data_IF_809049878076
#
_entry.id   IF_809049878076
#
_cell.length_a   1.000
_cell.length_b   1.000
_cell.length_c   1.000
_cell.angle_alpha   90.00
_cell.angle_beta   90.00
_cell.angle_gamma   90.00
#
_symmetry.space_group_name_H-M   'P 1'
#
loop_
_entity.id
_entity.type
_entity.pdbx_description
1 polymer ?
#
# COMPACT_ATOMS: atom_id res chain seq x y z
N UNK A 1 -16.24 -20.49 14.94
CA UNK A 1 -15.51 -20.08 13.90
C UNK A 1 -15.07 -21.36 12.95
N UNK A 2 -15.70 -21.37 11.76
CA UNK A 2 -14.99 -22.57 11.08
C UNK A 2 -13.55 -21.85 10.06
N UNK A 3 -12.83 -22.77 9.57
CA UNK A 3 -11.45 -22.57 8.96
C UNK A 3 -11.49 -21.47 8.37
N UNK A 4 -12.71 -21.02 7.21
CA UNK A 4 -12.66 -19.62 6.55
C UNK A 4 -12.51 -18.23 7.58
N UNK A 5 -13.32 -18.68 8.37
CA UNK A 5 -13.29 -17.52 9.27
C UNK A 5 -12.19 -17.17 9.93
N UNK A 6 -11.49 -18.12 10.49
CA UNK A 6 -10.08 -17.65 10.65
C UNK A 6 -9.25 -17.27 9.76
N UNK A 7 -9.23 -17.90 8.57
CA UNK A 7 -8.79 -17.20 7.18
C UNK A 7 -8.92 -15.79 7.82
N UNK A 8 -9.83 -15.36 7.06
CA UNK A 8 -10.38 -14.05 7.18
C UNK A 8 -9.71 -12.90 8.08
N UNK A 9 -10.25 -13.22 9.40
CA UNK A 9 -9.66 -12.88 10.77
C UNK A 9 -8.20 -12.83 10.57
N UNK A 10 -7.21 -13.84 10.04
CA UNK A 10 -5.62 -13.56 10.00
C UNK A 10 -5.79 -12.03 9.02
N UNK A 11 -6.01 -12.34 8.00
CA UNK A 11 -5.90 -11.58 6.72
C UNK A 11 -6.46 -10.14 7.22
N UNK A 12 -7.04 -9.86 7.69
CA UNK A 12 -7.34 -9.02 8.30
C UNK A 12 -6.48 -8.13 9.31
N UNK A 13 -5.97 -9.29 10.59
CA UNK A 13 -5.24 -8.76 10.89
C UNK A 13 -3.69 -8.06 10.29
N UNK A 14 -3.26 -9.18 9.23
CA UNK A 14 -2.19 -8.57 8.02
C UNK A 14 -2.28 -7.26 7.82
N UNK A 15 -3.74 -7.40 6.86
CA UNK A 15 -3.95 -5.59 6.62
C UNK A 15 -4.03 -4.67 7.47
N UNK A 16 -4.52 -4.61 8.79
CA UNK A 16 -4.71 -3.59 10.03
C UNK A 16 -2.97 -3.28 10.34
N UNK A 17 -1.92 -4.52 10.38
CA UNK A 17 -0.73 -3.61 10.05
C UNK A 17 0.06 -2.98 9.31
N UNK A 18 -0.74 -3.12 8.02
CA UNK A 18 -0.64 -1.92 6.98
C UNK A 18 -1.39 -0.70 6.31
N UNK A 19 -2.76 -0.50 7.50
CA UNK A 19 -3.09 0.37 7.82
C UNK A 19 -2.37 1.12 8.63
N UNK A 20 -1.74 0.49 10.12
CA UNK A 20 -1.38 1.17 11.26
C UNK A 20 -0.07 1.67 10.51
N UNK A 21 1.07 0.86 9.73
CA UNK A 21 2.03 2.03 9.35
C UNK A 21 1.91 2.33 8.06
N UNK A 22 0.67 2.41 7.66
CA UNK A 22 0.27 3.95 6.76
C UNK A 22 0.01 5.26 6.89
N UNK A 23 -0.37 5.29 8.75
CA UNK A 23 -0.72 6.09 9.38
C UNK A 23 0.65 6.59 9.85
N UNK A 24 1.53 6.03 10.52
CA UNK A 24 3.02 6.05 11.05
C UNK A 24 3.79 6.92 10.31
N UNK A 25 3.87 6.51 8.95
CA UNK A 25 5.10 6.96 7.79
C UNK A 25 4.50 8.04 6.89
N UNK A 26 2.78 8.34 7.32
CA UNK A 26 2.15 9.54 6.88
C UNK A 26 2.45 10.97 8.28
N UNK A 27 2.37 10.33 9.24
CA UNK A 27 2.85 11.36 10.24
C UNK A 27 4.20 11.47 10.50
N UNK A 28 4.94 10.42 10.34
CA UNK A 28 6.59 11.23 10.01
C UNK A 28 6.90 11.77 9.13
N UNK A 29 6.22 12.03 7.53
CA UNK A 29 6.61 12.25 6.93
C UNK A 29 5.97 13.61 6.52
N UNK A 30 5.24 14.27 7.57
CA UNK A 30 4.27 15.35 7.36
C UNK A 30 5.71 16.73 8.44
N UNK A 31 5.73 17.86 8.05
CA UNK A 31 6.03 18.54 8.17
C UNK A 31 5.54 19.28 9.12
N UNK A 32 6.11 20.22 10.25
CA UNK A 32 4.99 20.89 11.49
C UNK A 32 3.91 21.98 11.33
N UNK A 33 4.43 22.50 9.82
CA UNK A 33 3.84 23.28 9.05
C UNK A 33 2.09 22.77 8.63
N UNK A 34 2.30 22.02 8.47
CA UNK A 34 1.08 21.05 7.71
C UNK A 34 -0.05 20.76 9.12
N UNK A 35 0.33 20.82 10.29
CA UNK A 35 -0.16 19.98 11.46
C UNK A 35 -2.04 21.25 11.66
N UNK A 36 -2.33 22.28 10.86
CA UNK A 36 -3.25 22.76 11.07
C UNK A 36 -4.14 22.22 9.70
N UNK A 37 -4.85 21.35 9.96
CA UNK A 37 -6.14 21.04 9.42
C UNK A 37 -7.05 19.95 9.63
N UNK A 38 -6.91 19.66 11.20
CA UNK A 38 -8.63 19.08 11.02
C UNK A 38 -8.97 17.21 10.90
N UNK A 39 -8.36 16.56 11.93
CA UNK A 39 -9.08 15.58 12.70
C UNK A 39 -9.62 15.18 14.04
N UNK A 40 -9.91 16.37 15.30
CA UNK A 40 -10.44 16.22 16.35
C UNK A 40 -10.91 17.24 17.31
N UNK A 41 -11.94 17.94 16.43
CA UNK A 41 -12.52 19.17 17.50
C UNK A 41 -13.02 18.50 18.94
N UNK A 42 -11.98 19.20 20.21
CA UNK A 42 -13.06 19.23 21.02
C UNK A 42 -11.76 19.83 21.95
N UNK A 43 -12.54 20.96 22.33
CA UNK A 43 -12.02 22.09 22.99
C UNK A 43 -11.67 22.07 24.18
N UNK A 44 -10.59 23.27 24.79
CA UNK A 44 -10.07 23.34 26.33
C UNK A 44 -8.65 23.43 26.52
N UNK A 45 -7.53 24.37 27.02
CA UNK A 45 -8.05 25.37 27.79
C UNK A 45 -6.10 26.30 28.13
N UNK A 46 -6.04 26.92 28.11
CA UNK A 46 -5.16 28.42 28.76
C UNK A 46 -3.80 27.33 29.37
N UNK A 47 -2.64 28.21 28.05
CA UNK A 47 -1.43 28.64 28.45
C UNK A 47 -0.30 28.19 28.81
N UNK A 48 0.99 27.86 28.00
CA UNK A 48 1.74 28.64 29.11
C UNK A 48 3.13 28.62 27.74
N UNK A 49 3.44 30.13 27.33
CA UNK A 49 4.39 30.66 25.83
C UNK A 49 5.87 29.95 26.67
N UNK A 50 6.73 29.93 25.91
CA UNK A 50 8.02 29.42 26.41
C UNK A 50 8.68 27.74 26.86
N UNK A 51 7.59 26.99 26.20
CA UNK A 51 8.66 25.84 26.50
C UNK A 51 8.39 24.93 25.23
N UNK A 52 7.77 25.34 23.70
CA UNK A 52 7.82 24.95 23.08
C UNK A 52 8.92 24.80 21.87
N UNK A 53 9.84 25.91 21.54
CA UNK A 53 11.20 25.89 20.94
C UNK A 53 11.69 24.57 21.44
N UNK A 54 12.51 24.15 22.70
CA UNK A 54 13.17 22.89 22.77
C UNK A 54 12.73 21.61 22.77
N UNK A 55 11.11 21.63 22.81
CA UNK A 55 10.82 20.33 22.39
C UNK A 55 10.56 19.89 21.08
N UNK A 56 10.01 21.08 19.38
CA UNK A 56 10.10 21.21 18.50
C UNK A 56 11.55 20.75 17.87
N UNK A 57 12.44 21.07 18.66
CA UNK A 57 13.88 21.10 18.27
C UNK A 57 14.22 19.49 18.57
N UNK A 58 14.06 18.86 19.63
CA UNK A 58 14.14 16.97 19.72
C UNK A 58 12.92 16.24 18.73
N UNK A 59 11.64 17.15 18.79
CA UNK A 59 10.87 16.26 18.07
C UNK A 59 11.23 16.36 16.05
N UNK A 60 11.61 17.19 15.86
CA UNK A 60 12.06 17.40 14.37
C UNK A 60 13.74 16.78 14.05
N UNK A 61 14.19 15.95 15.16
CA UNK A 61 15.26 15.35 14.86
C UNK A 61 14.70 13.66 14.59
N UNK A 62 13.09 13.07 14.90
CA UNK A 62 12.99 12.01 14.16
C UNK A 62 11.77 11.81 12.99
N UNK A 63 11.64 13.48 12.32
CA UNK A 63 10.97 13.64 10.95
C UNK A 63 11.78 13.84 9.85
N UNK A 64 11.10 13.66 8.86
CA UNK A 64 11.58 13.34 7.31
C UNK A 64 12.44 14.74 6.81
N UNK A 65 13.55 14.74 6.95
CA UNK A 65 14.48 16.17 6.59
C UNK A 65 14.11 16.75 4.97
N UNK A 66 13.33 17.94 5.28
CA UNK A 66 12.57 18.85 4.32
C UNK A 66 13.83 18.81 3.24
N UNK A 67 15.54 18.72 3.17
CA UNK A 67 16.22 18.66 2.22
C UNK A 67 15.88 17.61 0.89
N UNK A 68 15.25 16.20 2.04
CA UNK A 68 15.71 14.84 1.10
C UNK A 68 14.19 14.60 0.33
N UNK A 69 14.28 15.62 -0.63
CA UNK A 69 13.07 15.64 -1.85
C UNK A 69 13.09 13.75 -2.69
N UNK A 70 14.26 13.46 -2.30
CA UNK A 70 14.03 12.43 -3.32
C UNK A 70 13.79 10.93 -2.15
N UNK A 71 13.86 10.68 -0.74
CA UNK A 71 12.65 10.54 0.40
C UNK A 71 11.20 11.01 0.72
N UNK A 72 10.68 12.31 0.05
CA UNK A 72 9.78 12.53 0.17
C UNK A 72 8.89 12.30 -1.16
N UNK A 73 9.18 12.53 -2.26
CA UNK A 73 8.74 11.73 -3.60
C UNK A 73 8.60 9.93 -3.37
N UNK A 74 9.40 9.43 -3.09
CA UNK A 74 9.39 8.20 -2.44
C UNK A 74 8.48 7.53 -1.28
N UNK A 75 8.26 8.31 -0.68
CA UNK A 75 7.19 8.52 0.46
C UNK A 75 5.79 8.36 0.41
N UNK A 76 5.47 9.49 -0.83
CA UNK A 76 4.49 9.36 -1.50
C UNK A 76 4.35 8.50 -2.22
N UNK A 77 5.08 7.72 -2.94
CA UNK A 77 4.61 7.07 -3.93
C UNK A 77 4.55 5.58 -2.92
N UNK A 78 4.98 5.24 -1.78
CA UNK A 78 4.90 3.68 -1.11
C UNK A 78 3.70 4.51 -0.60
N UNK A 79 3.08 5.36 0.05
CA UNK A 79 1.43 5.42 0.65
C UNK A 79 0.95 5.30 -0.09
N UNK A 80 1.05 5.63 -1.60
CA UNK A 80 -0.22 5.05 -2.65
C UNK A 80 -0.13 3.54 -3.05
N UNK A 81 1.19 3.13 -3.02
CA UNK A 81 1.30 1.62 -3.29
C UNK A 81 0.27 1.00 -2.12
N UNK A 82 0.60 1.18 -0.66
CA UNK A 82 0.24 0.56 0.50
C UNK A 82 -0.98 0.35 0.19
N UNK A 83 -1.76 2.17 0.24
CA UNK A 83 -3.33 1.79 -0.59
C UNK A 83 -4.19 1.09 -1.42
N UNK A 84 -2.83 0.92 -2.22
CA UNK A 84 -3.63 -0.38 -3.65
C UNK A 84 -3.46 -1.45 -2.91
N UNK A 85 -2.35 -1.95 -2.04
CA UNK A 85 -2.31 -2.72 -1.01
C UNK A 85 -3.84 -2.68 -0.30
N UNK A 86 -3.77 -2.45 0.54
CA UNK A 86 -4.81 -2.20 1.57
C UNK A 86 -6.25 -3.06 0.37
N UNK A 87 -6.35 -2.05 -0.67
CA UNK A 87 -7.51 -2.42 -1.59
C UNK A 87 -7.26 -3.79 -2.04
N UNK A 88 -6.29 -4.80 -1.84
CA UNK A 88 -6.30 -5.83 -2.42
C UNK A 88 -6.68 -6.84 -1.53
N UNK A 89 -6.15 -6.40 -0.02
CA UNK A 89 -6.65 -6.99 0.92
C UNK A 89 -8.02 -7.33 1.13
N UNK A 90 -8.75 -6.15 1.15
CA UNK A 90 -10.18 -6.00 1.25
C UNK A 90 -11.21 -7.06 -0.08
N UNK A 91 -10.21 -6.58 -1.28
CA UNK A 91 -10.89 -7.78 -2.17
C UNK A 91 -10.90 -8.67 -2.31
N UNK A 92 -9.63 -9.23 -1.95
CA UNK A 92 -9.22 -10.99 -1.46
C UNK A 92 -10.09 -11.76 -0.55
N UNK A 93 -10.01 -11.09 0.59
CA UNK A 93 -10.60 -11.25 1.57
C UNK A 93 -12.45 -11.66 1.48
N UNK A 94 -12.60 -10.60 0.79
CA UNK A 94 -14.11 -10.34 0.37
C UNK A 94 -14.85 -11.51 -0.59
N UNK A 95 -13.82 -11.40 -1.60
CA UNK A 95 -14.41 -12.17 -2.73
C UNK A 95 -13.56 -13.31 -3.24
N UNK A 96 -12.52 -13.73 -2.40
CA UNK A 96 -11.93 -15.60 -2.38
C UNK A 96 -12.15 -15.87 -1.24
N UNK A 97 -11.57 -15.53 -0.32
CA UNK A 97 -11.21 -16.56 1.23
C UNK A 97 -12.93 -16.34 1.92
N UNK A 98 -13.69 -15.57 2.25
CA UNK A 98 -15.50 -15.68 2.64
C UNK A 98 -15.94 -16.50 1.56
N UNK A 99 -15.85 -16.60 -0.02
CA UNK A 99 -16.83 -17.24 -0.96
C UNK A 99 -15.72 -19.08 -1.14
N UNK A 100 -15.18 -19.26 -0.15
CA UNK A 100 -14.16 -20.64 0.28
C UNK A 100 -15.13 -21.28 -0.35
N UNK A 101 -15.20 -23.02 -1.27
CA UNK A 101 -16.30 -23.63 -0.65
C UNK A 101 -15.58 -24.37 0.59
N UNK A 102 -16.47 -24.43 1.75
CA UNK A 102 -16.65 -25.33 2.90
C UNK A 102 -17.06 -26.51 3.11
N UNK A 103 -17.69 -26.64 1.89
CA UNK A 103 -18.19 -27.89 1.71
C UNK A 103 -17.10 -29.14 1.17
N UNK A 104 -16.26 -29.90 1.93
CA UNK A 104 -15.54 -30.72 1.63
C UNK A 104 -15.91 -32.01 1.04
N UNK A 105 -15.71 -31.74 -0.88
CA UNK A 105 -15.34 -33.23 -1.12
C UNK A 105 -14.31 -34.10 -0.48
N UNK A 106 -14.76 -35.33 -0.59
CA UNK A 106 -13.16 -35.82 0.31
C UNK A 106 -12.22 -35.39 -0.01
N UNK A 107 -10.84 -35.30 0.44
CA UNK A 107 -9.88 -34.54 0.26
C UNK A 107 -9.22 -35.88 -0.81
N UNK A 108 -9.64 -36.82 -1.56
CA UNK A 108 -9.46 -37.64 -2.35
C UNK A 108 -9.59 -36.87 -3.67
N UNK A 109 -10.51 -36.04 -3.66
CA UNK A 109 -11.04 -34.33 -4.90
C UNK A 109 -9.69 -34.17 -5.14
N UNK A 110 -9.55 -33.93 -6.49
CA UNK A 110 -7.98 -33.35 -7.04
C UNK A 110 -8.33 -31.84 -7.11
N UNK A 111 -9.75 -31.68 -7.16
CA UNK A 111 -9.99 -29.96 -7.50
C UNK A 111 -9.85 -29.14 -5.99
N UNK A 112 -10.36 -30.00 -5.05
CA UNK A 112 -10.70 -29.67 -3.51
C UNK A 112 -9.17 -29.00 -3.04
N UNK A 113 -8.02 -30.51 -3.72
CA UNK A 113 -6.52 -30.16 -3.38
C UNK A 113 -6.16 -28.90 -3.73
N UNK A 114 -6.50 -29.03 -5.29
CA UNK A 114 -5.79 -27.69 -5.82
C UNK A 114 -6.60 -25.64 -5.24
N UNK A 115 -7.84 -26.00 -5.22
CA UNK A 115 -8.22 -24.77 -4.61
C UNK A 115 -7.61 -24.59 -3.13
N UNK A 116 -7.19 -25.43 -2.26
CA UNK A 116 -7.01 -25.52 -0.89
C UNK A 116 -4.93 -24.84 -1.34
N UNK A 117 -4.25 -25.41 -2.11
CA UNK A 117 -3.20 -24.74 -1.91
C UNK A 117 -3.00 -23.70 -3.24
N UNK A 118 -4.04 -23.72 -3.87
CA UNK A 118 -4.01 -22.04 -4.50
C UNK A 118 -4.43 -21.10 -2.71
N UNK A 119 -5.12 -21.57 -1.56
CA UNK A 119 -5.54 -20.72 -0.44
C UNK A 119 -4.19 -20.54 -0.16
N UNK A 120 -3.62 -21.81 0.28
CA UNK A 120 -2.26 -21.54 1.51
C UNK A 120 -1.51 -20.52 0.17
N UNK A 121 -1.34 -20.39 -0.67
CA UNK A 121 -0.29 -19.44 -1.49
C UNK A 121 -0.60 -18.31 -1.10
N UNK A 122 -1.60 -18.34 -1.86
CA UNK A 122 -2.73 -16.54 -1.40
C UNK A 122 -1.90 -16.03 -0.28
N UNK A 123 -2.44 -17.06 0.71
CA UNK A 123 -2.50 -16.84 2.28
C UNK A 123 -1.07 -16.34 2.78
N UNK A 124 -0.04 -16.73 2.43
CA UNK A 124 1.64 -17.20 2.33
C UNK A 124 1.91 -15.61 1.67
N UNK A 125 1.57 -15.53 0.67
CA UNK A 125 2.08 -14.28 0.07
C UNK A 125 1.16 -13.17 0.56
N UNK A 126 0.01 -12.96 1.32
CA UNK A 126 -0.50 -11.96 2.52
C UNK A 126 0.37 -11.73 3.28
N UNK A 127 0.55 -13.00 3.69
CA UNK A 127 1.45 -12.83 5.09
C UNK A 127 2.86 -12.16 5.52
N UNK A 128 3.98 -12.14 4.12
CA UNK A 128 4.97 -11.55 3.78
C UNK A 128 5.26 -10.02 3.86
N UNK A 129 3.79 -9.59 3.03
CA UNK A 129 3.63 -8.15 2.82
C UNK A 129 3.81 -7.46 4.74
N UNK A 130 3.10 -7.15 4.83
CA UNK A 130 3.40 -6.74 6.69
C UNK A 130 4.99 -6.66 7.20
N UNK A 131 5.30 -7.57 7.04
CA UNK A 131 6.77 -8.33 7.12
C UNK A 131 7.82 -7.22 6.22
N UNK A 132 7.65 -7.07 4.97
CA UNK A 132 8.36 -6.15 4.15
C UNK A 132 7.95 -4.41 4.57
N UNK A 133 7.01 -4.59 4.86
CA UNK A 133 6.04 -2.90 5.11
C UNK A 133 6.77 -2.59 6.55
N UNK A 134 6.91 -3.50 7.45
CA UNK A 134 7.97 -3.12 8.69
C UNK A 134 9.65 -3.00 8.29
N UNK A 135 9.96 -3.97 7.46
CA UNK A 135 11.55 -3.19 6.38
C UNK A 135 11.71 -2.39 6.25
N UNK A 136 10.59 -1.55 5.33
CA UNK A 136 10.44 -0.46 4.45
C UNK A 136 10.38 0.37 5.20
N UNK A 137 9.73 0.62 6.56
CA UNK A 137 9.55 1.59 7.80
C UNK A 137 10.61 1.89 8.32
N UNK A 138 11.12 0.88 8.72
CA UNK A 138 13.17 0.98 9.13
C UNK A 138 13.71 1.55 8.12
N UNK A 139 13.71 1.12 6.61
CA UNK A 139 14.71 1.53 5.84
C UNK A 139 14.40 3.64 5.75
N UNK A 140 12.71 4.05 5.65
CA UNK A 140 12.67 5.27 6.05
C UNK A 140 13.04 5.65 6.80
N UNK A 141 13.23 5.16 8.20
CA UNK A 141 13.49 6.00 9.57
C UNK A 141 15.51 5.68 9.16
N UNK A 142 15.72 5.08 8.45
CA UNK A 142 17.33 5.34 8.54
C UNK A 142 17.79 5.99 7.18
N UNK A 143 16.69 6.81 6.26
CA UNK A 143 16.78 7.11 5.30
C UNK A 143 17.73 7.00 4.36
N UNK A 144 17.55 5.97 4.01
CA UNK A 144 18.12 4.97 3.15
C UNK A 144 17.07 4.27 1.91
N UNK A 145 16.87 5.66 0.66
CA UNK A 145 16.11 5.73 -0.24
C UNK A 145 16.24 4.59 -0.92
N UNK A 146 17.71 3.63 -1.23
CA UNK A 146 17.90 3.03 -2.22
C UNK A 146 17.28 1.35 -1.31
N UNK A 147 17.63 1.13 -0.20
CA UNK A 147 16.80 -0.36 0.34
C UNK A 147 15.17 0.29 0.11
N UNK A 148 14.76 1.48 0.79
CA UNK A 148 13.22 1.62 0.51
C UNK A 148 12.83 1.71 -0.68
N UNK A 149 14.02 1.88 -1.65
CA UNK A 149 12.87 1.55 -2.99
C UNK A 149 12.84 0.10 -3.47
N UNK A 150 14.23 -0.35 -2.89
CA UNK A 150 14.09 -2.29 -3.02
C UNK A 150 13.22 -2.88 -2.53
N UNK A 151 12.53 -2.37 -1.51
CA UNK A 151 11.65 -3.06 -0.43
C UNK A 151 10.11 -2.85 -0.74
N UNK A 152 9.99 -1.58 -1.04
CA UNK A 152 8.73 -1.03 -2.18
C UNK A 152 8.47 -1.84 -3.19
N UNK A 153 9.46 -1.95 -4.23
CA UNK A 153 9.37 -2.97 -5.53
C UNK A 153 9.12 -4.54 -4.66
N UNK A 154 9.53 -5.16 -4.13
CA UNK A 154 9.49 -6.77 -3.47
C UNK A 154 7.51 -6.53 -2.69
N UNK A 155 7.30 -5.46 -2.35
CA UNK A 155 5.88 -5.50 -2.10
C UNK A 155 5.27 -5.19 -3.26
N UNK A 156 5.63 -4.31 -4.03
CA UNK A 156 4.67 -4.34 -5.03
C UNK A 156 4.63 -5.76 -6.21
N UNK A 157 5.90 -6.60 -5.89
CA UNK A 157 5.75 -7.98 -6.73
C UNK A 157 5.02 -8.79 -6.31
N UNK A 158 5.03 -8.96 -4.69
CA UNK A 158 4.42 -9.58 -3.77
C UNK A 158 2.88 -9.40 -4.01
N UNK A 159 2.26 -8.25 -3.97
CA UNK A 159 1.13 -7.93 -3.97
C UNK A 159 0.26 -8.39 -5.32
N UNK A 160 1.16 -8.06 -6.91
CA UNK A 160 1.03 -8.85 -7.62
C UNK A 160 0.51 -10.23 -7.87
N UNK A 161 1.22 -11.03 -7.26
CA UNK A 161 1.77 -12.17 -7.02
C UNK A 161 0.73 -12.76 -5.99
N UNK A 162 0.06 -11.76 -4.71
CA UNK A 162 -1.18 -12.30 -4.59
C UNK A 162 -2.42 -12.53 -5.67
N UNK A 163 -2.21 -10.91 -6.28
CA UNK A 163 -3.46 -10.74 -6.92
C UNK A 163 -3.48 -12.00 -7.99
N UNK A 164 -2.61 -12.30 -8.90
CA UNK A 164 -2.04 -13.60 -9.69
C UNK A 164 -2.68 -14.67 -9.60
N UNK A 165 -2.29 -15.15 -7.95
CA UNK A 165 -2.65 -16.32 -7.53
C UNK A 165 -4.34 -16.63 -6.87
N UNK A 166 -4.59 -15.13 -7.06
CA UNK A 166 -6.39 -15.21 -6.52
C UNK A 166 -7.47 -14.75 -7.96
N UNK A 167 -6.92 -14.87 -8.95
CA UNK A 167 -7.22 -14.09 -10.06
C UNK A 167 -8.56 -14.94 -10.36
N UNK A 168 -8.59 -16.41 -10.80
CA UNK A 168 -9.92 -16.95 -10.60
C UNK A 168 -10.90 -17.69 -9.84
N UNK A 169 -11.85 -17.36 -9.72
CA UNK A 169 -12.78 -17.85 -8.74
C UNK A 169 -12.50 -19.45 -8.26
N UNK A 170 -13.09 -20.49 -7.53
CA UNK A 170 -12.92 -21.10 -7.06
C UNK A 170 -13.38 -22.36 -8.14
N UNK A 171 -14.52 -22.06 -9.39
CA UNK A 171 -15.00 -22.95 -10.30
C UNK A 171 -13.72 -22.59 -11.46
N UNK A 172 -12.76 -22.05 -11.23
CA UNK A 172 -11.58 -21.69 -12.46
C UNK A 172 -12.57 -20.98 -13.74
N UNK A 173 -13.21 -19.95 -13.11
CA UNK A 173 -14.05 -19.19 -14.17
C UNK A 173 -13.29 -17.54 -13.82
N UNK A 174 -13.49 -16.70 -14.59
CA UNK A 174 -13.51 -15.48 -15.01
C UNK A 174 -14.88 -14.78 -14.05
N UNK A 175 -14.44 -13.51 -13.18
CA UNK A 175 -15.43 -13.34 -12.71
C UNK A 175 -15.31 -11.64 -12.28
N UNK A 176 -15.74 -10.79 -11.52
CA UNK A 176 -15.64 -9.48 -11.47
C UNK A 176 -14.15 -8.88 -11.14
N UNK A 177 -13.62 -10.31 -10.12
CA UNK A 177 -12.14 -10.24 -9.08
C UNK A 177 -10.83 -10.15 -10.74
N UNK A 178 -11.14 -10.97 -11.97
CA UNK A 178 -10.78 -11.20 -12.63
C UNK A 178 -10.37 -9.86 -13.73
N UNK A 179 -11.80 -9.02 -13.65
CA UNK A 179 -11.36 -7.86 -14.29
C UNK A 179 -11.13 -6.73 -13.18
N UNK A 180 -11.32 -6.57 -12.07
CA UNK A 180 -10.62 -5.72 -10.90
C UNK A 180 -9.24 -6.08 -11.12
N UNK A 181 -8.33 -7.31 -11.35
CA UNK A 181 -6.91 -7.61 -11.24
C UNK A 181 -6.51 -6.66 -12.38
N UNK A 182 -6.88 -6.98 -12.92
CA UNK A 182 -6.18 -5.61 -14.36
C UNK A 182 -5.84 -4.58 -14.22
N UNK A 183 -7.21 -3.80 -13.26
CA UNK A 183 -7.39 -2.65 -13.49
C UNK A 183 -6.10 -1.98 -11.56
N UNK A 184 -5.81 -2.93 -10.99
CA UNK A 184 -4.94 -2.88 -9.74
C UNK A 184 -3.87 -3.22 -10.06
N UNK A 185 -3.37 -4.16 -11.28
CA UNK A 185 -2.00 -4.13 -11.92
C UNK A 185 -1.54 -2.83 -12.86
N UNK A 186 -2.07 -2.42 -13.61
CA UNK A 186 -2.65 -1.19 -13.95
C UNK A 186 -1.92 0.13 -12.85
N UNK A 187 -2.81 0.21 -12.33
CA UNK A 187 -2.60 1.11 -11.04
C UNK A 187 -1.59 1.38 -10.39
N UNK A 188 -1.18 -0.44 -9.92
CA UNK A 188 -0.11 -0.39 -9.36
C UNK A 188 1.78 -0.13 -9.90
N UNK A 189 1.32 -0.55 -11.30
CA UNK A 189 2.86 0.06 -12.50
C UNK A 189 2.48 1.64 -12.92
N UNK A 190 1.60 1.55 -12.55
CA UNK A 190 1.56 3.51 -12.80
C UNK A 190 2.11 4.57 -11.60
N UNK A 191 3.19 4.97 -11.80
CA UNK A 191 4.04 5.87 -11.14
C UNK A 191 3.28 6.79 -10.60
N UNK A 192 3.13 7.47 -9.25
CA UNK A 192 2.79 9.04 -9.05
C UNK A 192 3.05 9.66 -10.28
N UNK A 193 2.49 10.03 -11.04
CA UNK A 193 2.98 10.63 -12.17
C UNK A 193 3.26 12.14 -12.02
N UNK A 194 4.20 12.72 -12.02
CA UNK A 194 4.26 13.90 -12.45
C UNK A 194 3.24 14.72 -13.46
N UNK A 195 2.42 15.53 -13.54
CA UNK A 195 1.57 15.86 -14.58
C UNK A 195 2.38 16.25 -15.39
N UNK A 196 2.00 15.79 -16.65
CA UNK A 196 2.81 16.16 -17.82
C UNK A 196 3.40 17.17 -18.44
N UNK A 197 4.52 17.38 -18.69
CA UNK A 197 5.40 18.54 -18.86
C UNK A 197 4.95 18.31 -20.34
N UNK A 198 3.87 19.50 -20.35
CA UNK A 198 3.72 19.52 -22.41
C UNK A 198 4.67 19.87 -23.34
N UNK A 199 4.82 19.49 -24.17
CA UNK A 199 5.61 19.81 -25.20
C UNK A 199 5.50 21.27 -25.65
N UNK A 200 6.87 21.58 -25.21
CA UNK A 200 6.93 22.96 -26.25
C UNK A 200 6.81 23.07 -27.53
N UNK A 201 5.72 23.57 -27.78
CA UNK A 201 5.33 23.63 -29.75
C UNK A 201 6.35 24.84 -29.82
N UNK A 202 7.08 24.64 -30.46
CA UNK A 202 8.48 25.49 -31.01
C UNK A 202 7.38 25.91 -31.98
N UNK A 203 7.16 27.47 -31.83
CA UNK A 203 6.72 28.47 -32.94
C UNK A 203 7.28 28.30 -34.26
N UNK A 204 7.34 27.91 -35.36
CA UNK A 204 7.92 27.91 -36.59
C UNK A 204 7.36 29.32 -37.22
N UNK A 205 8.26 30.43 -37.01
CA UNK A 205 8.28 31.59 -37.85
C UNK A 205 7.97 31.57 -39.43
N UNK A 206 7.31 31.68 -40.28
CA UNK A 206 6.68 31.71 -41.43
C UNK A 206 8.13 33.09 -42.08
N UNK A 207 9.20 32.51 -42.79
CA UNK A 207 10.10 32.91 -43.56
C UNK A 207 9.02 33.82 -44.96
N UNK A 208 9.20 35.24 -44.48
CA UNK A 208 8.65 36.01 -45.71
C UNK A 208 9.82 35.77 -46.58
N UNK A 209 9.33 35.56 -47.47
CA UNK A 209 10.28 35.50 -48.79
C UNK A 209 9.81 36.62 -49.81
N UNK A 210 11.05 37.77 -49.88
CA UNK A 210 11.08 39.32 -50.52
C UNK A 210 11.39 38.83 -51.86
#
# INVERSE_FOLDING_TARGET
MGVVGLTVQKVEGFRGMIVDAIGELKEWGEDEEDLDEGFGGSEGDGGEEDRDDFEDMFSAANKLPSHRRDLRDLLDETLRVLRLVDMLYKAVAKRRIKTFPVKTPPLEDEAARVQVKTLDGVVALLKSIPESVDDLANAFYELDAEDATSILTKITTDAKAAATAAEKSWTNTADEFTTWRSKFEEALSKKAGKEGEKPKETMILPFRSN
#
